data_IF_848120504348
#
_entry.id   IF_848120504348
#
_cell.length_a   1.000
_cell.length_b   1.000
_cell.length_c   1.000
_cell.angle_alpha   90.00
_cell.angle_beta   90.00
_cell.angle_gamma   90.00
#
_symmetry.space_group_name_H-M   'P 1'
#
loop_
_entity.id
_entity.type
_entity.pdbx_description
1 polymer ?
#
# COMPACT_ATOMS: atom_id res chain seq x y z
N UNK A 1 -35.85 -3.00 4.43
CA UNK A 1 -35.11 -2.09 3.03
C UNK A 1 -34.05 -2.14 3.05
N UNK A 2 -33.04 -2.04 1.97
CA UNK A 2 -31.65 -2.33 1.98
C UNK A 2 -31.11 -1.00 2.99
N UNK A 3 -30.10 -1.11 3.73
CA UNK A 3 -29.46 0.02 4.43
C UNK A 3 -28.11 -0.30 3.60
N UNK A 4 -27.98 1.23 3.26
CA UNK A 4 -26.49 1.09 2.24
C UNK A 4 -26.02 2.44 3.89
N UNK A 5 -24.18 1.94 3.80
CA UNK A 5 -23.11 2.83 4.28
C UNK A 5 -22.65 3.69 3.20
N UNK A 6 -22.51 4.81 3.76
CA UNK A 6 -22.15 5.78 2.65
C UNK A 6 -21.37 6.46 3.87
N UNK A 7 -19.58 7.29 3.13
CA UNK A 7 -18.73 7.43 3.94
C UNK A 7 -19.15 8.94 4.36
N UNK A 8 -19.16 9.54 4.96
CA UNK A 8 -19.55 10.61 5.77
C UNK A 8 -19.37 11.55 4.97
N UNK A 9 -17.26 11.81 4.41
CA UNK A 9 -16.64 12.71 3.47
C UNK A 9 -17.80 12.89 1.90
N UNK A 10 -18.03 11.61 1.32
CA UNK A 10 -18.83 12.21 0.00
C UNK A 10 -20.45 13.10 0.24
N UNK A 11 -20.87 12.33 1.62
CA UNK A 11 -22.12 13.27 2.30
C UNK A 11 -21.57 14.81 2.30
N UNK A 12 -20.52 14.88 3.01
CA UNK A 12 -20.20 16.18 2.86
C UNK A 12 -20.15 16.72 1.99
N UNK A 13 -18.75 16.70 1.14
CA UNK A 13 -19.02 16.83 -0.62
C UNK A 13 -20.20 17.44 -1.13
N UNK A 14 -21.37 16.05 -1.28
CA UNK A 14 -22.72 16.50 -1.59
C UNK A 14 -23.47 17.63 -0.97
N UNK A 15 -23.61 17.43 0.42
CA UNK A 15 -23.72 18.57 1.29
C UNK A 15 -23.35 20.51 0.23
N UNK A 16 -22.02 20.31 0.45
CA UNK A 16 -21.51 21.57 -0.88
C UNK A 16 -21.59 21.69 -1.90
N UNK A 17 -22.88 20.88 -2.89
CA UNK A 17 -22.87 21.02 -3.93
C UNK A 17 -24.34 21.64 -3.93
N UNK A 18 -24.49 21.88 -5.21
CA UNK A 18 -25.75 22.97 -5.77
C UNK A 18 -26.95 22.11 -5.50
N UNK A 19 -26.79 20.45 -5.74
CA UNK A 19 -28.03 19.51 -5.96
C UNK A 19 -27.94 18.93 -4.22
N UNK A 20 -27.55 19.25 -3.69
CA UNK A 20 -27.67 19.19 -1.54
C UNK A 20 -29.12 19.54 -1.98
N UNK A 21 -30.34 18.35 -0.90
CA UNK A 21 -31.45 18.22 -0.66
C UNK A 21 -30.74 17.32 1.00
N UNK A 22 -30.90 18.46 2.03
CA UNK A 22 -30.46 17.79 3.58
C UNK A 22 -31.86 17.12 3.89
N UNK A 23 -33.55 17.34 3.56
CA UNK A 23 -34.34 16.32 3.70
C UNK A 23 -33.74 15.29 3.73
N UNK A 24 -32.91 14.67 2.97
CA UNK A 24 -32.61 13.14 2.64
C UNK A 24 -31.65 12.20 3.71
N UNK A 25 -31.38 13.57 4.60
CA UNK A 25 -30.49 13.58 5.91
C UNK A 25 -31.14 12.59 6.82
N UNK A 26 -31.68 13.24 7.10
CA UNK A 26 -33.13 13.39 8.33
C UNK A 26 -33.49 11.96 8.07
N UNK A 27 -33.15 11.80 9.68
CA UNK A 27 -33.85 10.05 10.08
C UNK A 27 -32.60 8.96 10.02
N UNK A 28 -31.41 9.64 8.87
CA UNK A 28 -29.87 8.63 8.73
C UNK A 28 -29.65 8.37 9.85
N UNK A 29 -28.98 7.57 9.93
CA UNK A 29 -28.12 6.74 11.23
C UNK A 29 -26.53 7.27 10.95
N UNK A 30 -25.87 7.38 12.00
CA UNK A 30 -24.30 7.70 11.55
C UNK A 30 -23.70 6.76 13.08
N UNK A 31 -22.58 6.65 12.42
CA UNK A 31 -21.59 5.61 12.96
C UNK A 31 -20.54 6.25 13.06
N UNK A 32 -19.94 6.66 14.38
CA UNK A 32 -19.09 7.94 14.54
C UNK A 32 -17.31 7.08 14.70
N UNK A 33 -17.94 5.81 15.01
CA UNK A 33 -16.56 5.10 15.21
C UNK A 33 -16.55 4.59 16.42
N UNK A 34 -17.11 5.50 17.41
CA UNK A 34 -17.11 5.67 18.82
C UNK A 34 -18.07 5.58 19.66
N UNK A 35 -19.41 5.82 19.43
CA UNK A 35 -20.72 5.21 20.07
C UNK A 35 -20.94 4.09 19.59
N UNK A 36 -21.49 3.35 20.67
CA UNK A 36 -22.91 2.08 20.60
C UNK A 36 -23.78 1.99 19.33
N UNK A 37 -24.17 3.00 19.77
CA UNK A 37 -25.75 3.05 18.79
C UNK A 37 -25.39 4.03 17.70
N UNK A 38 -25.94 4.03 16.65
CA UNK A 38 -26.17 5.02 15.19
C UNK A 38 -26.55 6.53 15.78
N UNK A 39 -26.11 6.96 15.59
CA UNK A 39 -26.42 8.59 15.98
C UNK A 39 -27.89 9.03 14.91
N UNK A 40 -28.47 9.18 15.41
CA UNK A 40 -29.68 9.48 14.44
C UNK A 40 -29.65 11.14 13.73
N UNK A 41 -29.20 11.78 12.57
CA UNK A 41 -29.96 12.83 12.00
C UNK A 41 -30.98 13.64 12.29
N UNK A 42 -30.98 14.76 12.62
CA UNK A 42 -31.97 15.42 13.16
C UNK A 42 -32.26 16.80 12.34
N UNK A 43 -30.73 17.59 12.18
CA UNK A 43 -30.93 18.74 11.75
C UNK A 43 -29.39 19.08 10.82
N UNK A 44 -29.22 19.63 9.92
CA UNK A 44 -28.09 20.23 9.45
C UNK A 44 -27.73 21.53 9.14
N UNK A 45 -26.75 22.29 9.68
CA UNK A 45 -26.88 23.64 9.57
C UNK A 45 -25.43 23.59 8.14
N UNK A 46 -26.24 23.87 6.98
CA UNK A 46 -25.14 24.33 6.03
C UNK A 46 -23.50 25.61 6.49
N UNK A 47 -24.62 26.46 7.03
CA UNK A 47 -24.30 27.70 7.23
C UNK A 47 -22.83 27.65 8.68
N UNK A 48 -23.26 27.12 9.53
CA UNK A 48 -22.49 26.68 10.26
C UNK A 48 -21.81 25.82 10.86
N UNK A 49 -21.78 24.97 9.31
CA UNK A 49 -21.42 23.27 8.96
C UNK A 49 -21.16 22.64 10.06
N UNK A 50 -22.63 22.31 10.65
CA UNK A 50 -22.80 21.27 11.58
C UNK A 50 -23.58 20.42 11.35
N UNK A 51 -23.83 19.42 12.05
CA UNK A 51 -25.07 18.39 11.96
C UNK A 51 -25.49 18.05 13.39
N UNK A 52 -26.69 18.02 13.57
CA UNK A 52 -27.38 17.54 14.90
C UNK A 52 -27.88 16.21 14.99
N UNK A 53 -27.86 15.71 16.40
CA UNK A 53 -28.47 14.69 16.26
C UNK A 53 -29.44 14.18 17.47
N UNK A 54 -30.54 13.12 17.55
CA UNK A 54 -31.53 13.27 18.36
C UNK A 54 -31.16 13.41 20.01
N UNK A 55 -30.03 12.36 19.67
CA UNK A 55 -29.30 12.72 21.07
C UNK A 55 -28.96 13.96 21.63
N UNK A 56 -29.37 15.18 21.39
CA UNK A 56 -28.76 16.48 21.71
C UNK A 56 -27.49 16.40 21.41
N UNK A 57 -26.44 15.75 20.69
CA UNK A 57 -24.71 16.02 19.70
C UNK A 57 -25.00 16.92 19.16
N UNK A 58 -24.09 17.42 19.08
CA UNK A 58 -24.04 18.01 17.60
C UNK A 58 -22.56 18.34 17.27
N UNK A 59 -21.88 17.66 15.79
CA UNK A 59 -20.66 17.83 15.22
C UNK A 59 -20.07 18.13 14.16
N UNK A 60 -19.20 19.23 14.26
CA UNK A 60 -18.86 19.90 12.82
C UNK A 60 -18.98 19.14 11.90
N UNK A 61 -19.01 19.60 10.13
CA UNK A 61 -18.89 18.67 9.26
C UNK A 61 -17.70 17.69 8.59
N UNK A 62 -16.79 19.05 9.70
CA UNK A 62 -15.13 18.43 9.23
C UNK A 62 -15.47 17.07 10.29
N UNK A 63 -15.83 16.87 11.44
CA UNK A 63 -15.38 15.54 12.12
C UNK A 63 -17.51 14.17 11.20
N UNK A 64 -17.70 14.99 11.04
CA UNK A 64 -19.12 13.93 10.11
C UNK A 64 -18.66 13.28 9.21
N UNK A 65 -18.15 13.60 8.48
CA UNK A 65 -16.90 13.67 7.08
C UNK A 65 -16.12 12.11 7.64
N UNK A 66 -15.85 12.11 8.63
CA UNK A 66 -14.79 10.90 9.50
C UNK A 66 -15.76 9.39 9.65
N UNK A 67 -16.79 9.96 9.65
CA UNK A 67 -17.65 8.80 10.33
C UNK A 67 -18.32 7.98 8.70
N UNK A 68 -19.22 7.04 9.20
CA UNK A 68 -20.52 6.90 7.98
C UNK A 68 -21.66 6.97 8.24
N UNK A 69 -22.55 7.33 7.13
CA UNK A 69 -23.94 7.56 7.39
C UNK A 69 -24.65 6.07 6.58
N UNK A 70 -25.53 5.90 7.85
CA UNK A 70 -26.42 4.67 7.31
C UNK A 70 -27.79 4.88 7.03
N UNK A 71 -27.76 4.88 5.37
CA UNK A 71 -29.36 5.54 5.30
C UNK A 71 -29.51 4.69 3.66
N UNK A 72 -31.43 4.82 3.08
CA UNK A 72 -31.62 4.36 2.09
C UNK A 72 -31.29 4.60 0.80
N UNK A 73 -31.82 4.43 -0.20
CA UNK A 73 -31.40 4.24 -1.54
C UNK A 73 -31.17 6.04 -2.31
N UNK A 74 -32.41 6.44 -1.58
CA UNK A 74 -32.48 8.11 -2.03
C UNK A 74 -31.55 8.99 -1.94
N UNK A 75 -30.63 9.03 -0.75
CA UNK A 75 -29.67 9.80 -0.14
C UNK A 75 -28.33 8.55 -1.43
N UNK A 76 -28.02 7.55 -1.03
CA UNK A 76 -27.10 7.05 -1.59
C UNK A 76 -27.18 7.64 -3.30
N UNK A 77 -27.95 7.63 -3.77
CA UNK A 77 -28.80 7.74 -5.35
C UNK A 77 -28.39 9.87 -5.66
N UNK A 78 -28.60 10.52 -4.78
CA UNK A 78 -28.23 11.58 -4.71
C UNK A 78 -27.22 11.89 -4.58
N UNK A 79 -26.29 11.46 -3.41
CA UNK A 79 -24.77 11.83 -3.21
C UNK A 79 -23.84 11.27 -4.86
N UNK A 80 -23.77 10.00 -5.17
CA UNK A 80 -24.26 9.68 -6.36
C UNK A 80 -23.98 10.24 -7.87
N UNK A 81 -25.01 10.75 -7.69
CA UNK A 81 -25.13 11.53 -8.96
C UNK A 81 -24.66 12.94 -8.64
N UNK A 82 -24.38 13.67 -7.97
CA UNK A 82 -23.70 14.72 -7.34
C UNK A 82 -21.92 14.30 -7.32
N UNK A 83 -21.84 13.06 -7.30
CA UNK A 83 -20.44 12.94 -7.39
C UNK A 83 -19.71 13.40 -8.71
N UNK A 84 -18.65 14.18 -9.40
CA UNK A 84 -18.40 14.13 -10.43
C UNK A 84 -17.98 12.53 -11.15
N UNK A 85 -18.08 12.18 -12.34
CA UNK A 85 -17.64 11.67 -12.66
C UNK A 85 -16.43 10.91 -12.66
N UNK A 86 -15.43 11.32 -13.24
CA UNK A 86 -14.05 11.31 -12.87
C UNK A 86 -13.61 10.99 -11.53
N UNK A 87 -14.36 11.55 -10.46
CA UNK A 87 -14.59 10.97 -8.97
C UNK A 87 -14.93 9.76 -8.73
N UNK A 88 -16.31 9.24 -9.58
CA UNK A 88 -17.13 7.57 -9.07
C UNK A 88 -16.06 6.79 -9.83
N UNK A 89 -15.50 7.19 -10.59
CA UNK A 89 -14.47 6.07 -11.64
C UNK A 89 -13.01 5.97 -10.85
N UNK A 90 -13.16 7.07 -10.22
CA UNK A 90 -11.43 6.48 -8.82
C UNK A 90 -12.02 6.07 -8.00
N UNK A 91 -13.43 6.44 -6.79
CA UNK A 91 -13.76 5.70 -5.98
C UNK A 91 -13.62 4.51 -6.51
N UNK A 92 -14.41 3.46 -6.98
CA UNK A 92 -15.06 2.43 -8.05
C UNK A 92 -13.32 1.71 -8.25
N UNK A 93 -12.39 2.21 -9.14
CA UNK A 93 -11.10 1.72 -8.86
C UNK A 93 -10.62 1.61 -7.91
N UNK A 94 -10.55 2.74 -6.70
CA UNK A 94 -10.11 1.89 -5.47
C UNK A 94 -10.99 0.88 -4.56
N UNK A 95 -11.77 0.71 -4.49
CA UNK A 95 -12.73 -0.63 -4.00
C UNK A 95 -12.48 -1.68 -4.41
N UNK A 96 -11.91 -1.46 -5.89
CA UNK A 96 -11.65 -2.93 -6.98
C UNK A 96 -10.35 -3.64 -5.69
N UNK A 97 -9.62 -2.13 -5.19
CA UNK A 97 -7.82 -3.16 -4.97
C UNK A 97 -7.85 -3.29 -3.54
N UNK A 98 -9.11 -2.45 -3.12
CA UNK A 98 -9.13 -1.69 -1.42
C UNK A 98 -8.62 -2.88 -0.76
N UNK A 99 -9.09 -4.27 -0.45
CA UNK A 99 -9.03 -5.22 0.26
C UNK A 99 -7.11 -5.74 -0.08
N UNK A 100 -7.01 -5.61 -0.88
CA UNK A 100 -5.13 -5.82 -1.24
C UNK A 100 -4.36 -4.40 -0.37
N UNK A 101 -4.95 -3.45 -0.58
CA UNK A 101 -4.33 -1.75 -0.69
C UNK A 101 -5.27 -0.63 0.04
N UNK A 102 -4.99 -1.19 1.64
CA UNK A 102 -5.89 -0.58 2.61
C UNK A 102 -5.99 1.01 3.00
N UNK A 103 -4.91 1.65 1.93
CA UNK A 103 -4.87 2.87 2.28
C UNK A 103 -4.75 3.19 0.81
N UNK A 104 -5.45 4.57 -0.11
CA UNK A 104 -5.67 4.88 -1.10
C UNK A 104 -3.91 5.47 -1.69
N UNK A 105 -3.73 5.01 -2.67
CA UNK A 105 -2.49 5.71 -3.61
C UNK A 105 -2.56 7.06 -3.21
N UNK A 106 -1.24 7.97 -3.26
CA UNK A 106 -1.25 9.66 -3.30
C UNK A 106 -1.42 10.02 -4.71
N UNK A 107 -1.53 9.49 -5.82
CA UNK A 107 -1.77 10.00 -6.95
C UNK A 107 -2.94 9.30 -7.91
N UNK A 108 -3.93 9.78 -8.54
CA UNK A 108 -4.35 9.03 -9.47
C UNK A 108 -3.83 7.99 -10.71
N UNK A 109 -2.17 8.34 -11.23
CA UNK A 109 -1.66 7.79 -11.93
C UNK A 109 -1.31 6.18 -10.89
N UNK A 110 -0.99 6.38 -10.07
CA UNK A 110 -0.47 5.40 -9.13
C UNK A 110 -1.96 4.11 -8.69
N UNK A 111 -3.05 5.00 -8.69
CA UNK A 111 -3.85 3.99 -8.60
C UNK A 111 -4.31 3.24 -9.50
N UNK A 112 -4.32 3.82 -10.73
CA UNK A 112 -4.69 3.02 -11.97
C UNK A 112 -3.59 2.45 -12.68
N UNK A 113 -1.96 2.29 -12.21
CA UNK A 113 -1.05 1.73 -12.56
C UNK A 113 -1.42 0.36 -11.77
N UNK A 114 -1.84 0.65 -10.09
CA UNK A 114 -1.99 -0.71 -9.33
C UNK A 114 -3.46 -1.60 -9.63
N UNK A 115 -4.35 -0.79 -9.80
CA UNK A 115 -5.54 -1.48 -10.25
C UNK A 115 -4.82 -2.65 -11.69
N UNK A 116 -4.45 -1.95 -12.60
CA UNK A 116 -3.86 -2.72 -13.96
C UNK A 116 -3.04 -4.02 -13.40
N UNK A 117 -1.91 -3.26 -12.27
CA UNK A 117 -1.09 -4.56 -11.96
C UNK A 117 -1.83 -5.86 -11.20
N UNK A 118 -3.28 -5.37 -10.42
CA UNK A 118 -4.11 -6.21 -9.61
C UNK A 118 -4.96 -6.82 -10.92
N UNK A 119 -5.30 -6.70 -11.78
CA UNK A 119 -6.16 -7.09 -13.46
C UNK A 119 -5.44 -8.23 -13.61
N UNK A 120 -4.12 -7.52 -14.02
CA UNK A 120 -2.86 -8.64 -14.67
C UNK A 120 -2.60 -9.76 -13.56
N UNK A 121 -2.29 -9.48 -12.24
CA UNK A 121 -2.49 -10.80 -11.63
C UNK A 121 -3.39 -11.41 -11.09
N UNK A 122 -4.61 -11.05 -11.15
CA UNK A 122 -5.83 -11.96 -11.17
C UNK A 122 -6.07 -12.58 -12.48
N UNK A 123 -5.93 -12.27 -14.01
CA UNK A 123 -5.93 -12.69 -15.12
C UNK A 123 -4.98 -13.87 -15.17
N UNK A 124 -3.71 -14.04 -14.61
CA UNK A 124 -2.42 -14.75 -14.31
C UNK A 124 -1.65 -14.80 -15.13
N UNK A 125 -1.66 -13.16 -15.56
CA UNK A 125 -0.50 -12.28 -16.90
C UNK A 125 0.57 -11.87 -15.86
N UNK A 126 1.71 -12.10 -16.82
CA UNK A 126 2.99 -11.83 -16.77
C UNK A 126 3.16 -10.51 -17.83
N UNK A 127 2.96 -9.44 -17.21
CA UNK A 127 3.58 -8.64 -17.82
C UNK A 127 5.01 -8.26 -18.43
N UNK A 128 5.40 -6.91 -19.01
CA UNK A 128 6.49 -6.88 -19.81
C UNK A 128 7.52 -6.56 -18.87
N UNK A 129 8.58 -6.24 -18.93
CA UNK A 129 9.61 -5.73 -18.02
C UNK A 129 9.52 -4.26 -17.48
N UNK A 130 9.64 -3.33 -18.90
CA UNK A 130 9.10 -1.97 -18.19
C UNK A 130 7.70 -1.64 -17.20
N UNK A 131 6.55 -2.67 -17.95
CA UNK A 131 5.45 -2.63 -17.12
C UNK A 131 5.01 -2.79 -15.47
N UNK A 132 6.58 -4.42 -15.16
CA UNK A 132 6.59 -4.76 -13.94
C UNK A 132 7.02 -3.23 -13.15
N UNK A 133 8.45 -2.94 -13.95
CA UNK A 133 9.07 -1.76 -13.13
C UNK A 133 8.10 -0.38 -12.93
N UNK A 134 6.77 -0.09 -13.56
CA UNK A 134 5.99 1.21 -13.34
C UNK A 134 5.18 0.84 -12.11
N UNK A 135 5.05 -0.55 -12.62
CA UNK A 135 4.02 -1.47 -11.60
C UNK A 135 4.10 -1.26 -10.02
N UNK A 136 5.77 -1.66 -9.88
CA UNK A 136 6.52 -1.92 -8.60
C UNK A 136 6.87 -0.46 -8.12
N UNK A 137 7.29 0.38 -8.86
CA UNK A 137 6.99 1.98 -8.85
C UNK A 137 6.04 2.54 -7.78
N UNK A 138 4.94 2.62 -8.76
CA UNK A 138 3.81 2.88 -7.76
C UNK A 138 3.45 1.88 -6.94
N UNK A 139 3.31 1.24 -6.75
CA UNK A 139 3.61 -0.03 -5.25
C UNK A 139 4.37 0.68 -4.20
N UNK A 140 5.65 0.57 -4.59
CA UNK A 140 6.88 1.92 -3.89
C UNK A 140 6.15 3.00 -3.38
N UNK A 141 6.19 3.45 -4.46
CA UNK A 141 5.14 4.80 -4.00
C UNK A 141 4.40 5.20 -3.29
N UNK A 142 3.09 4.23 -3.09
CA UNK A 142 2.32 3.70 -2.14
C UNK A 142 2.18 2.94 -0.75
N UNK A 143 3.51 2.76 -0.71
CA UNK A 143 3.96 1.61 0.38
C UNK A 143 2.61 0.17 0.36
N UNK A 144 3.12 0.26 -0.37
CA UNK A 144 1.81 -1.37 -0.28
C UNK A 144 2.36 -2.44 -0.46
N UNK A 145 3.10 -2.41 0.23
CA UNK A 145 4.34 -3.31 0.30
C UNK A 145 3.62 -4.99 0.49
N UNK A 146 2.39 -5.46 1.01
CA UNK A 146 1.96 -6.54 1.04
C UNK A 146 1.33 -6.78 -0.22
N UNK A 147 0.71 -5.70 -0.98
CA UNK A 147 0.29 -5.95 -2.81
C UNK A 147 1.60 -6.27 -3.07
N UNK A 148 2.60 -5.30 -2.82
CA UNK A 148 3.52 -5.96 -4.21
C UNK A 148 4.31 -7.41 -3.59
N UNK A 149 4.11 -8.03 -2.81
CA UNK A 149 4.38 -9.54 -2.00
C UNK A 149 3.64 -10.38 -3.01
N UNK A 150 2.65 -10.13 -3.15
CA UNK A 150 1.15 -10.71 -3.69
C UNK A 150 1.30 -10.83 -5.56
N UNK A 151 1.62 -9.54 -6.10
CA UNK A 151 1.53 -9.61 -7.17
C UNK A 151 3.18 -9.93 -7.76
N UNK A 152 4.48 -9.34 -7.26
CA UNK A 152 5.74 -9.96 -7.59
C UNK A 152 5.81 -11.40 -7.58
N UNK A 153 4.99 -12.19 -6.14
CA UNK A 153 5.12 -13.59 -6.24
C UNK A 153 4.46 -14.47 -6.99
N UNK A 154 3.45 -13.54 -7.84
CA UNK A 154 2.05 -14.23 -8.74
C UNK A 154 2.92 -13.84 -10.10
N UNK A 155 3.79 -12.70 -10.53
CA UNK A 155 4.82 -13.14 -11.52
C UNK A 155 5.71 -14.17 -11.24
N UNK A 156 6.31 -14.18 -10.35
CA UNK A 156 7.64 -15.13 -10.19
C UNK A 156 6.85 -16.49 -10.35
N UNK A 157 6.19 -16.86 -9.87
CA UNK A 157 4.49 -18.13 -9.85
C UNK A 157 4.56 -18.28 -11.24
N UNK A 158 4.44 -17.43 -12.24
CA UNK A 158 4.20 -18.03 -13.82
C UNK A 158 5.38 -17.95 -14.69
N UNK A 159 6.70 -17.29 -13.65
CA UNK A 159 8.05 -17.03 -14.38
C UNK A 159 8.50 -19.09 -14.42
N UNK A 160 8.38 -19.47 -12.92
CA UNK A 160 8.73 -20.78 -12.65
C UNK A 160 7.76 -21.82 -13.29
N UNK A 161 6.52 -21.94 -13.03
CA UNK A 161 5.62 -22.45 -14.69
C UNK A 161 6.09 -22.47 -15.39
N UNK A 162 6.71 -21.52 -16.62
CA UNK A 162 7.13 -21.70 -17.68
C UNK A 162 8.52 -22.49 -18.26
N UNK A 163 8.75 -23.41 -16.78
CA UNK A 163 10.02 -23.65 -16.94
C UNK A 163 11.66 -22.88 -16.78
N UNK A 164 11.36 -21.26 -17.41
CA UNK A 164 12.68 -20.82 -16.87
C UNK A 164 13.27 -20.69 -16.05
N UNK A 165 14.12 -20.12 -15.92
CA UNK A 165 15.24 -19.54 -14.67
C UNK A 165 14.16 -18.22 -14.15
N UNK A 166 14.69 -18.16 -12.62
CA UNK A 166 13.93 -16.86 -12.40
C UNK A 166 14.54 -15.86 -12.93
N UNK A 167 13.38 -14.61 -12.90
CA UNK A 167 13.89 -13.70 -13.23
C UNK A 167 14.13 -12.23 -12.57
N UNK A 168 15.65 -11.53 -12.77
CA UNK A 168 16.39 -11.25 -12.04
C UNK A 168 15.53 -9.96 -11.66
N UNK A 169 14.69 -8.91 -12.21
CA UNK A 169 13.87 -7.77 -11.76
C UNK A 169 12.37 -8.53 -10.63
N UNK A 170 12.06 -9.21 -11.11
CA UNK A 170 11.10 -10.16 -10.42
C UNK A 170 11.40 -10.60 -8.95
N UNK A 171 12.28 -11.08 -9.36
CA UNK A 171 13.12 -11.37 -7.92
C UNK A 171 13.80 -10.37 -7.05
N UNK A 172 14.29 -9.17 -7.92
CA UNK A 172 14.77 -8.13 -6.94
C UNK A 172 13.38 -7.42 -6.43
N UNK A 173 12.49 -6.99 -6.90
CA UNK A 173 11.04 -6.70 -6.84
C UNK A 173 10.19 -7.42 -5.23
N UNK A 174 10.05 -9.01 -5.51
CA UNK A 174 9.54 -9.50 -4.50
C UNK A 174 10.38 -9.31 -3.37
N UNK A 175 11.84 -9.64 -3.49
CA UNK A 175 12.44 -9.52 -1.98
C UNK A 175 12.30 -8.40 -1.51
N UNK A 176 12.62 -7.53 -2.37
CA UNK A 176 12.20 -5.89 -1.42
C UNK A 176 10.77 -5.74 -0.92
N UNK A 177 9.62 -5.93 -1.51
CA UNK A 177 8.40 -6.13 -0.85
C UNK A 177 8.23 -6.91 -0.05
N UNK A 178 8.70 -8.19 0.15
CA UNK A 178 8.84 -8.89 1.58
C UNK A 178 9.76 -8.83 2.25
N UNK A 179 10.94 -7.98 2.27
CA UNK A 179 11.67 -6.82 3.37
C UNK A 179 10.69 -6.26 4.05
N UNK A 180 10.29 -5.29 3.34
CA UNK A 180 9.63 -3.81 3.69
C UNK A 180 8.09 -4.41 4.13
N UNK A 181 7.38 -5.51 3.96
CA UNK A 181 6.51 -6.38 4.50
C UNK A 181 6.59 -7.03 5.92
N UNK A 182 8.14 -6.70 6.12
CA UNK A 182 8.49 -7.31 7.47
C UNK A 182 8.63 -9.08 7.43
N UNK A 183 9.10 -10.02 6.02
CA UNK A 183 8.95 -10.96 5.73
C UNK A 183 10.36 -10.84 5.66
N UNK A 184 11.59 -10.55 6.36
CA UNK A 184 12.81 -10.70 6.24
C UNK A 184 13.76 -12.48 5.94
N UNK A 185 12.67 -13.36 6.43
CA UNK A 185 13.42 -14.74 5.63
C UNK A 185 12.42 -15.01 4.20
N UNK A 186 11.56 -14.68 3.88
CA UNK A 186 10.99 -14.48 2.67
C UNK A 186 11.93 -13.83 1.52
N UNK A 187 12.70 -12.83 1.56
CA UNK A 187 13.44 -12.07 1.04
C UNK A 187 14.43 -12.73 0.86
N UNK A 188 15.19 -12.97 1.63
CA UNK A 188 16.58 -14.20 2.07
C UNK A 188 16.40 -15.40 1.12
N UNK A 189 14.91 -15.78 1.37
CA UNK A 189 15.20 -17.04 0.44
C UNK A 189 14.63 -16.48 -1.31
N UNK A 190 14.36 -15.97 -1.30
CA UNK A 190 14.33 -15.65 -3.00
C UNK A 190 15.36 -15.06 -3.64
N UNK A 191 16.26 -13.98 -2.59
CA UNK A 191 17.84 -13.72 -3.14
C UNK A 191 18.67 -15.04 -3.03
N UNK A 192 18.37 -15.55 -2.25
CA UNK A 192 19.27 -17.22 -2.28
C UNK A 192 18.52 -17.99 -3.83
N UNK A 193 17.57 -18.26 -3.63
CA UNK A 193 17.42 -18.92 -5.26
C UNK A 193 18.12 -17.91 -6.22
N UNK A 194 17.70 -16.59 -6.37
CA UNK A 194 18.50 -16.22 -7.29
C UNK A 194 19.45 -16.26 -8.08
N UNK A 195 20.28 -16.18 -6.66
CA UNK A 195 22.28 -16.20 -6.60
C UNK A 195 22.24 -17.84 -7.05
N UNK A 196 21.63 -19.03 -6.55
CA UNK A 196 21.41 -19.94 -7.18
C UNK A 196 21.32 -20.47 -8.71
N UNK A 197 20.37 -19.39 -9.12
CA UNK A 197 20.62 -19.76 -10.90
C UNK A 197 21.93 -19.37 -11.39
N UNK A 198 22.59 -18.62 -10.97
CA UNK A 198 24.18 -18.31 -11.89
C UNK A 198 23.80 -17.43 -12.69
N UNK A 199 22.76 -16.19 -12.35
CA UNK A 199 22.47 -15.88 -13.87
C UNK A 199 23.16 -14.54 -14.14
N UNK A 200 23.62 -14.37 -15.26
CA UNK A 200 24.75 -12.94 -15.72
C UNK A 200 23.25 -11.69 -15.55
N UNK A 201 24.15 -11.14 -14.42
CA UNK A 201 23.98 -10.01 -13.41
C UNK A 201 24.17 -8.47 -14.24
N UNK A 202 23.84 -7.62 -14.29
CA UNK A 202 25.13 -6.42 -14.62
C UNK A 202 25.53 -5.79 -13.76
N UNK A 203 26.42 -5.09 -13.13
CA UNK A 203 27.33 -4.54 -11.86
C UNK A 203 26.43 -3.78 -11.05
N UNK A 204 25.39 -2.89 -11.81
CA UNK A 204 24.35 -2.39 -11.19
C UNK A 204 23.85 -3.62 -10.36
N UNK A 205 22.97 -4.60 -11.25
CA UNK A 205 21.94 -5.44 -10.43
C UNK A 205 22.63 -6.39 -9.28
N UNK A 206 23.77 -6.23 -9.62
CA UNK A 206 24.81 -7.07 -8.30
C UNK A 206 24.87 -6.28 -7.31
N UNK A 207 24.96 -5.44 -7.21
CA UNK A 207 24.99 -4.34 -6.34
C UNK A 207 23.86 -3.87 -5.67
N UNK A 208 22.59 -3.94 -6.26
CA UNK A 208 21.63 -3.88 -5.80
C UNK A 208 21.27 -5.53 -4.78
N UNK A 209 21.23 -6.12 -5.59
CA UNK A 209 21.04 -7.14 -5.04
C UNK A 209 21.86 -8.26 -3.53
N UNK A 210 23.41 -7.79 -3.55
CA UNK A 210 23.81 -7.51 -2.73
C UNK A 210 23.67 -6.87 -0.95
N UNK A 211 23.26 -5.65 -1.75
CA UNK A 211 22.35 -4.38 -0.81
C UNK A 211 21.22 -4.93 -0.16
N UNK A 212 20.07 -5.16 -0.63
CA UNK A 212 19.09 -5.92 -0.24
C UNK A 212 19.63 -7.10 0.45
N UNK A 213 20.35 -8.23 0.56
CA UNK A 213 20.77 -9.28 1.17
C UNK A 213 21.43 -8.86 2.54
N UNK A 214 22.28 -7.72 2.17
CA UNK A 214 22.72 -6.80 3.88
C UNK A 214 22.16 -6.23 4.37
N UNK A 215 20.88 -5.77 3.69
CA UNK A 215 20.09 -5.12 4.52
C UNK A 215 18.85 -6.07 5.48
N UNK A 216 18.82 -7.10 4.77
CA UNK A 216 17.57 -8.25 4.88
C UNK A 216 18.39 -8.91 6.39
N UNK A 217 19.77 -9.47 6.08
CA UNK A 217 20.55 -9.48 7.60
C UNK A 217 20.74 -8.77 8.65
N UNK A 218 20.74 -7.19 8.62
CA UNK A 218 20.95 -5.83 9.27
C UNK A 218 19.58 -6.54 10.06
N UNK A 219 18.18 -6.91 9.49
CA UNK A 219 17.06 -6.39 9.82
C UNK A 219 17.01 -7.76 11.00
N UNK A 220 17.50 -8.96 10.72
CA UNK A 220 17.46 -10.17 11.05
C UNK A 220 18.37 -10.12 12.62
N UNK A 221 19.33 -9.31 12.20
CA UNK A 221 20.18 -8.87 13.47
C UNK A 221 19.61 -8.14 14.61
N UNK A 222 18.86 -7.12 14.27
CA UNK A 222 18.13 -6.36 14.94
C UNK A 222 16.90 -7.26 15.90
N UNK A 223 16.05 -8.11 15.05
CA UNK A 223 15.30 -9.02 15.49
C UNK A 223 15.62 -9.91 16.09
N UNK A 224 16.37 -10.68 15.95
CA UNK A 224 17.76 -12.12 17.19
C UNK A 224 18.18 -11.55 17.79
N UNK A 225 17.83 -10.58 18.72
CA UNK A 225 18.60 -10.53 19.65
C UNK A 225 20.00 -10.22 19.51
N UNK A 226 20.45 -9.44 18.35
CA UNK A 226 21.22 -9.63 18.05
C UNK A 226 22.68 -10.48 17.55
N UNK A 227 22.08 -11.37 16.73
CA UNK A 227 22.23 -12.86 16.46
C UNK A 227 24.31 -11.98 15.58
N UNK A 228 25.33 -12.53 16.09
CA UNK A 228 26.59 -11.77 15.54
C UNK A 228 26.64 -12.51 13.91
N UNK A 229 26.02 -13.31 13.72
CA UNK A 229 26.45 -14.45 12.40
C UNK A 229 25.90 -13.41 11.21
N UNK A 230 24.30 -12.74 11.33
CA UNK A 230 23.73 -11.64 10.28
C UNK A 230 24.57 -10.93 10.78
N UNK A 231 25.30 -10.44 11.51
CA UNK A 231 25.61 -8.89 11.41
C UNK A 231 27.02 -9.09 10.67
N UNK A 232 27.92 -10.17 10.31
CA UNK A 232 28.74 -10.35 9.92
C UNK A 232 28.28 -10.72 8.34
N UNK A 233 27.29 -11.68 8.26
CA UNK A 233 26.50 -11.88 6.65
C UNK A 233 26.62 -9.95 6.12
N UNK A 234 25.88 -9.61 6.56
CA UNK A 234 25.13 -8.17 6.70
C UNK A 234 26.82 -7.06 5.96
N UNK A 235 27.91 -7.10 6.83
CA UNK A 235 28.76 -6.60 6.14
C UNK A 235 29.42 -7.39 5.14
N UNK A 236 29.85 -8.51 4.98
CA UNK A 236 30.26 -9.09 3.76
C UNK A 236 29.05 -8.96 2.70
N UNK A 237 27.58 -8.25 2.78
CA UNK A 237 27.01 -8.40 1.65
C UNK A 237 26.99 -6.46 1.16
N UNK A 238 27.66 -5.77 2.17
CA UNK A 238 27.67 -4.66 1.84
C UNK A 238 29.11 -4.33 1.24
N UNK A 239 30.47 -5.51 1.58
CA UNK A 239 31.37 -5.48 0.99
C UNK A 239 31.23 -5.69 -0.63
N UNK A 240 30.57 -6.82 -0.91
CA UNK A 240 30.03 -7.19 -2.26
C UNK A 240 29.16 -6.25 -3.49
N UNK A 241 28.65 -5.50 -2.39
CA UNK A 241 27.51 -4.58 -2.93
C UNK A 241 28.54 -2.98 -3.61
N UNK A 242 29.44 -2.49 -2.34
CA UNK A 242 30.58 -1.41 -2.70
C UNK A 242 31.45 -2.26 -4.12
N UNK A 243 32.11 -3.59 -3.96
CA UNK A 243 32.75 -3.51 -5.22
C UNK A 243 32.05 -3.04 -6.56
N UNK A 244 30.45 -3.66 -6.79
CA UNK A 244 30.07 -3.89 -7.49
C UNK A 244 29.60 -2.11 -8.14
N UNK A 245 29.36 -1.33 -7.06
CA UNK A 245 28.87 -0.13 -6.86
C UNK A 245 29.19 0.60 -6.22
N UNK A 246 30.77 0.89 -6.23
CA UNK A 246 31.03 2.21 -5.14
C UNK A 246 30.38 3.35 -4.45
N UNK A 247 29.99 3.79 -5.63
CA UNK A 247 28.88 5.45 -5.58
C UNK A 247 27.75 5.27 -5.20
N UNK A 248 27.14 3.90 -5.39
CA UNK A 248 25.52 3.85 -4.60
C UNK A 248 25.47 4.57 -3.28
N UNK A 249 24.30 5.26 -2.95
CA UNK A 249 23.71 5.81 -2.00
C UNK A 249 22.97 5.06 -1.26
N UNK A 250 22.63 3.91 -1.63
CA UNK A 250 21.56 2.58 -0.70
C UNK A 250 22.98 2.11 -0.20
N UNK A 251 24.37 1.67 -1.37
CA UNK A 251 25.26 0.71 -0.69
C UNK A 251 26.07 1.61 0.96
N UNK A 252 26.37 2.74 0.70
CA UNK A 252 26.30 3.57 1.62
C UNK A 252 25.62 4.24 2.80
N UNK A 253 24.28 3.75 2.61
CA UNK A 253 23.43 4.00 3.91
C UNK A 253 23.43 2.78 4.50
N UNK A 254 23.67 1.27 3.81
CA UNK A 254 24.05 0.13 4.59
C UNK A 254 24.82 0.11 5.41
N UNK A 255 26.19 0.66 4.80
CA UNK A 255 27.03 0.86 5.50
C UNK A 255 27.33 1.61 6.98
N UNK A 256 26.74 2.77 6.80
CA UNK A 256 26.16 3.96 7.68
C UNK A 256 25.45 3.25 9.21
N UNK A 257 24.52 2.34 8.37
CA UNK A 257 23.10 1.80 9.46
C UNK A 257 24.36 0.42 9.87
N UNK A 258 25.13 -0.18 9.07
CA UNK A 258 25.55 -1.27 9.89
C UNK A 258 26.81 -0.95 10.83
N UNK A 259 27.22 0.37 10.97
CA UNK A 259 28.06 1.21 11.61
C UNK A 259 27.46 1.74 12.70
N UNK A 260 26.44 2.02 12.63
CA UNK A 260 25.27 2.45 13.89
C UNK A 260 24.90 1.15 14.96
N UNK A 261 25.37 -0.03 13.84
CA UNK A 261 24.76 -1.24 14.40
C UNK A 261 25.81 -2.00 15.05
N UNK A 262 27.26 -1.50 15.33
CA UNK A 262 28.34 -2.32 15.54
C UNK A 262 28.04 -2.14 17.16
N UNK A 263 28.07 -3.59 17.75
CA UNK A 263 28.76 -3.18 19.00
C UNK A 263 29.47 -2.42 19.28
N UNK A 264 29.34 -1.54 20.43
CA UNK A 264 30.63 -0.66 21.05
C UNK A 264 31.31 -1.53 21.72
N UNK A 265 32.42 -1.48 21.40
CA UNK A 265 33.47 -2.26 22.18
C UNK A 265 33.77 -1.70 23.83
N UNK A 266 33.29 -2.81 24.46
CA UNK A 266 33.67 -2.24 25.92
C UNK A 266 34.87 -1.93 26.58
#
# INVERSE_FOLDING_TARGET
MAEFEIAGIEVVRWLESPAADVTLLLGCGFDDGESEDLLVISAVDLAARRVSFTAARTLPMVRFGAGTVVSGEALRDAVLAATPADQRAENAAYEEIRGLVPLRPPSREDLDTIVQAYRSHQAGELPNVETRHDQARALKRSQAWRAGVVIAGGWRRIVLQRGGPPEIDVSIHLARFQREAGDARGALATIKELRAARLQMADRERAIVATMEGAVHADLFEAQRRNVDHFEQAYVCARRAFAADPNGEEVKALYRRLDSLAPKRP
#
